data_IF_990014583528
#
_entry.id   IF_990014583528
#
_cell.length_a   1.000
_cell.length_b   1.000
_cell.length_c   1.000
_cell.angle_alpha   90.00
_cell.angle_beta   90.00
_cell.angle_gamma   90.00
#
_symmetry.space_group_name_H-M   'P 1'
#
loop_
_entity.id
_entity.type
_entity.pdbx_description
1 polymer ?
#
# COMPACT_ATOMS: atom_id res chain seq x y z
N UNK A 1 11.52 20.03 18.52
CA UNK A 1 11.54 18.91 18.02
C UNK A 1 11.42 19.03 16.08
N UNK A 2 12.49 19.20 15.27
CA UNK A 2 12.44 19.77 13.93
C UNK A 2 11.64 18.90 13.40
N UNK A 3 10.60 19.58 13.00
CA UNK A 3 9.76 18.94 11.82
C UNK A 3 10.60 18.89 10.27
N UNK A 4 11.72 17.62 10.14
CA UNK A 4 12.47 17.95 9.19
C UNK A 4 11.18 17.29 8.23
N UNK A 5 10.76 18.34 6.96
CA UNK A 5 10.23 18.09 5.94
C UNK A 5 10.69 17.05 4.54
N UNK A 6 10.63 16.18 4.03
CA UNK A 6 11.83 15.37 3.77
C UNK A 6 12.03 15.82 2.39
N UNK A 7 13.39 15.73 2.10
CA UNK A 7 14.00 16.29 0.94
C UNK A 7 13.60 15.50 -0.54
N UNK A 8 13.66 16.97 -1.20
CA UNK A 8 13.56 16.74 -2.88
C UNK A 8 13.54 15.21 -3.53
N UNK A 9 15.16 14.79 -3.33
CA UNK A 9 15.43 13.69 -2.97
C UNK A 9 15.00 12.47 -3.01
N UNK A 10 14.63 12.50 -1.76
CA UNK A 10 13.79 11.34 -1.01
C UNK A 10 12.41 10.86 -1.28
N UNK A 11 11.69 12.08 -1.93
CA UNK A 11 10.44 12.37 -2.40
C UNK A 11 10.34 11.63 -4.02
N UNK A 12 11.64 11.75 -4.84
CA UNK A 12 12.00 11.11 -6.17
C UNK A 12 12.18 9.65 -6.13
N UNK A 13 12.42 9.27 -4.75
CA UNK A 13 13.35 7.76 -5.14
C UNK A 13 12.13 7.31 -4.42
N UNK A 14 10.87 7.63 -3.85
CA UNK A 14 9.46 7.15 -2.92
C UNK A 14 9.22 5.76 -4.04
N UNK A 15 8.45 5.81 -5.55
CA UNK A 15 8.54 4.82 -6.16
C UNK A 15 9.02 3.85 -6.29
N UNK A 16 9.90 4.19 -5.80
CA UNK A 16 11.29 2.92 -6.44
C UNK A 16 11.18 2.27 -5.22
N UNK A 17 11.36 3.10 -3.87
CA UNK A 17 11.24 2.48 -2.48
C UNK A 17 10.30 1.81 -2.01
N UNK A 18 9.23 2.37 -2.56
CA UNK A 18 7.81 1.50 -2.09
C UNK A 18 7.93 0.24 -3.03
N UNK A 19 8.14 0.31 -4.27
CA UNK A 19 7.95 -1.18 -4.97
C UNK A 19 9.22 -2.12 -4.20
N UNK A 20 10.03 -1.60 -3.76
CA UNK A 20 11.17 -2.67 -3.26
C UNK A 20 11.02 -3.17 -2.15
N UNK A 21 10.08 -2.35 -1.33
CA UNK A 21 9.31 -2.43 0.43
C UNK A 21 7.92 -3.50 0.04
N UNK A 22 7.69 -3.53 -1.18
CA UNK A 22 6.57 -4.43 -1.53
C UNK A 22 7.25 -5.80 -2.10
N UNK A 23 8.37 -5.90 -2.97
CA UNK A 23 8.94 -6.70 -3.25
C UNK A 23 9.23 -7.60 -1.74
N UNK A 24 10.15 -7.01 -0.88
CA UNK A 24 10.87 -7.88 0.11
C UNK A 24 9.58 -8.18 0.95
N UNK A 25 8.43 -7.12 1.23
CA UNK A 25 7.69 -7.79 2.19
C UNK A 25 6.75 -8.78 1.48
N UNK A 26 6.36 -9.30 0.52
CA UNK A 26 5.75 -10.57 -0.71
C UNK A 26 6.71 -12.10 -0.54
N UNK A 27 8.16 -11.24 -0.48
CA UNK A 27 9.37 -13.00 -0.51
C UNK A 27 9.14 -13.07 1.02
N UNK A 28 8.85 -12.84 1.98
CA UNK A 28 9.07 -12.48 3.56
C UNK A 28 10.36 -12.33 4.11
N UNK A 29 11.09 -11.62 3.41
CA UNK A 29 12.35 -10.91 3.74
C UNK A 29 12.52 -9.63 4.43
N UNK A 30 12.24 -10.44 5.77
CA UNK A 30 11.67 -9.36 6.79
C UNK A 30 13.17 -8.74 7.15
N UNK A 31 14.00 -9.10 7.05
CA UNK A 31 15.49 -7.88 7.14
C UNK A 31 15.49 -7.02 5.95
N UNK A 32 15.28 -7.00 4.92
CA UNK A 32 15.49 -6.24 3.79
C UNK A 32 14.57 -5.55 3.70
N UNK A 33 12.81 -5.80 4.19
CA UNK A 33 12.05 -4.64 4.40
C UNK A 33 12.20 -3.72 5.87
N UNK A 34 12.74 -4.17 6.51
CA UNK A 34 13.34 -3.08 7.76
C UNK A 34 14.12 -2.33 7.05
N UNK A 35 15.39 -2.89 6.53
CA UNK A 35 16.20 -1.51 6.06
C UNK A 35 15.54 -0.85 5.11
N UNK A 36 14.74 -1.36 4.37
CA UNK A 36 14.10 -0.31 3.12
C UNK A 36 13.23 1.08 4.27
N UNK A 37 12.45 0.44 5.24
CA UNK A 37 11.46 1.11 5.51
C UNK A 37 12.67 2.07 6.38
N UNK A 38 13.14 1.90 7.23
CA UNK A 38 14.31 3.15 8.16
C UNK A 38 15.15 3.78 7.23
N UNK A 39 14.78 3.39 5.85
CA UNK A 39 15.41 4.50 4.74
C UNK A 39 14.86 5.51 3.87
N UNK A 40 13.56 4.90 3.66
CA UNK A 40 12.91 5.24 2.65
C UNK A 40 12.18 6.59 3.11
N UNK A 41 11.52 7.86 2.85
CA UNK A 41 10.35 8.69 3.00
C UNK A 41 8.93 7.76 3.06
N UNK A 42 8.59 7.82 4.54
CA UNK A 42 7.61 7.14 4.52
C UNK A 42 5.85 7.31 3.91
N UNK A 43 5.92 8.78 4.02
CA UNK A 43 4.79 9.86 3.72
C UNK A 43 5.15 9.45 2.23
N UNK A 44 5.59 10.20 1.41
CA UNK A 44 5.78 9.90 0.14
C UNK A 44 5.42 7.83 -0.42
N UNK A 45 6.54 7.09 -0.05
CA UNK A 45 6.31 5.90 -0.16
C UNK A 45 4.94 5.15 0.36
N UNK A 46 4.39 5.64 1.12
CA UNK A 46 2.81 5.23 1.72
C UNK A 46 1.98 5.87 0.68
N UNK A 47 2.01 6.95 -0.07
CA UNK A 47 1.38 7.21 -1.09
C UNK A 47 1.32 6.95 -2.29
N UNK A 48 2.65 6.15 -2.87
CA UNK A 48 2.95 5.24 -4.05
C UNK A 48 1.98 3.41 -3.63
N UNK A 49 2.29 3.53 -2.27
CA UNK A 49 1.90 2.22 -2.51
C UNK A 49 0.50 2.07 -2.36
N UNK A 50 -0.56 3.27 -2.12
CA UNK A 50 -2.09 3.00 -1.91
C UNK A 50 -2.72 3.53 -3.39
N UNK A 51 -0.97 4.18 -4.54
CA UNK A 51 -1.63 4.73 -5.65
C UNK A 51 -1.52 3.08 -6.48
N UNK A 52 -0.62 2.43 -6.35
CA UNK A 52 -0.75 1.28 -6.79
C UNK A 52 -1.98 0.30 -6.20
N UNK A 53 -1.78 0.15 -5.22
CA UNK A 53 -3.53 -0.55 -4.28
C UNK A 53 -4.47 -0.25 -5.52
N UNK A 54 -4.92 1.02 -5.38
CA UNK A 54 -6.16 1.46 -5.98
C UNK A 54 -6.12 1.23 -7.53
N UNK A 55 -4.50 1.31 -8.02
CA UNK A 55 -4.67 0.72 -9.43
C UNK A 55 -4.49 -0.72 -9.77
N UNK A 56 -4.38 -1.54 -8.66
CA UNK A 56 -4.49 -2.77 -8.71
C UNK A 56 -5.59 -3.29 -8.68
N UNK A 57 -6.36 -2.80 -7.47
CA UNK A 57 -7.89 -3.36 -7.34
C UNK A 57 -8.56 -2.60 -8.75
N UNK A 58 -8.66 -1.24 -9.39
CA UNK A 58 -9.53 -1.12 -10.67
C UNK A 58 -9.10 -1.77 -11.69
N UNK A 59 -8.10 -1.91 -11.87
CA UNK A 59 -7.62 -3.19 -12.88
C UNK A 59 -8.66 -4.53 -12.67
N UNK A 60 -8.49 -5.18 -11.74
CA UNK A 60 -9.08 -6.29 -11.01
C UNK A 60 -10.29 -6.46 -10.88
N UNK A 61 -11.13 -5.20 -10.53
CA UNK A 61 -12.49 -5.11 -11.05
C UNK A 61 -12.96 -5.22 -12.66
N UNK A 62 -12.44 -4.22 -13.00
CA UNK A 62 -12.06 -4.31 -14.84
C UNK A 62 -11.99 -5.55 -15.48
N UNK A 63 -11.34 -6.82 -14.61
CA UNK A 63 -11.58 -8.18 -15.22
C UNK A 63 -11.99 -9.10 -14.13
N UNK A 64 -13.59 -8.55 -13.66
CA UNK A 64 -14.61 -9.15 -12.99
C UNK A 64 -14.43 -9.39 -11.78
N UNK A 65 -13.52 -9.49 -11.02
CA UNK A 65 -12.82 -9.80 -9.61
C UNK A 65 -14.30 -9.41 -8.54
N UNK A 66 -14.85 -8.34 -8.87
CA UNK A 66 -15.91 -7.83 -7.83
C UNK A 66 -17.38 -8.63 -8.23
N UNK A 67 -17.68 -9.34 -9.12
CA UNK A 67 -19.20 -9.99 -9.48
C UNK A 67 -19.30 -10.29 -7.85
N UNK A 68 -18.19 -11.73 -7.33
CA UNK A 68 -18.88 -12.33 -6.08
C UNK A 68 -19.23 -11.83 -5.00
N UNK A 69 -18.71 -10.32 -4.52
CA UNK A 69 -19.12 -9.23 -4.13
C UNK A 69 -20.17 -8.19 -4.07
N UNK A 70 -20.23 -8.27 -5.14
CA UNK A 70 -21.25 -6.85 -5.84
C UNK A 70 -20.42 -5.75 -5.76
N UNK A 71 -19.12 -5.45 -5.47
CA UNK A 71 -17.97 -4.63 -5.54
C UNK A 71 -18.14 -4.33 -7.18
N UNK A 72 -18.34 -3.31 -7.34
CA UNK A 72 -18.23 -2.33 -8.29
C UNK A 72 -17.70 -0.67 -8.63
N UNK A 73 -16.75 -0.67 -7.56
CA UNK A 73 -15.62 0.28 -7.54
C UNK A 73 -14.77 0.04 -6.47
N UNK A 74 -13.81 0.96 -6.43
CA UNK A 74 -12.47 0.61 -5.36
C UNK A 74 -12.77 0.94 -3.74
N UNK A 75 -14.07 2.13 -3.98
CA UNK A 75 -14.24 2.36 -2.64
C UNK A 75 -15.16 0.92 -1.58
N UNK A 76 -15.63 -0.21 -2.87
CA UNK A 76 -16.52 -1.21 -2.36
C UNK A 76 -15.95 -2.44 -1.91
N UNK A 77 -14.74 -2.34 -2.21
CA UNK A 77 -13.43 -2.95 -2.20
C UNK A 77 -13.18 -2.62 -0.81
N UNK A 78 -12.65 -1.75 -0.48
CA UNK A 78 -12.00 -1.15 0.18
C UNK A 78 -12.68 -1.13 1.73
N UNK A 79 -14.23 -0.60 1.42
CA UNK A 79 -15.14 -0.48 2.80
C UNK A 79 -15.40 -2.46 3.44
N UNK A 80 -15.34 -3.05 2.50
CA UNK A 80 -15.91 -4.67 2.83
C UNK A 80 -14.18 -4.85 3.37
N UNK A 81 -13.23 -4.83 3.29
CA UNK A 81 -11.89 -5.42 3.94
C UNK A 81 -11.71 -4.20 5.09
N UNK A 82 -12.19 -3.35 5.15
CA UNK A 82 -12.65 -2.66 6.32
C UNK A 82 -13.47 -3.35 7.63
N UNK A 83 -14.20 -3.84 6.41
CA UNK A 83 -15.33 -4.29 7.71
C UNK A 83 -15.01 -5.97 8.16
N UNK A 84 -14.05 -6.81 7.10
CA UNK A 84 -13.27 -7.23 7.52
C UNK A 84 -12.23 -7.84 8.88
N UNK A 85 -11.13 -6.43 8.85
CA UNK A 85 -10.33 -6.63 9.40
C UNK A 85 -10.80 -5.68 10.73
N UNK A 86 -11.89 -5.24 10.75
CA UNK A 86 -13.06 -4.95 12.19
C UNK A 86 -13.32 -5.82 12.87
N UNK A 87 -14.00 -6.91 12.31
CA UNK A 87 -14.31 -7.72 12.63
C UNK A 87 -13.69 -8.89 13.24
N UNK A 88 -12.00 -9.14 12.82
CA UNK A 88 -11.31 -10.07 13.11
C UNK A 88 -10.22 -9.40 14.34
N UNK A 89 -10.64 -8.18 14.66
CA UNK A 89 -9.95 -7.09 15.70
C UNK A 89 -11.06 -7.23 17.27
N UNK A 90 -12.23 -7.26 16.78
CA UNK A 90 -12.99 -7.56 17.78
C UNK A 90 -13.22 -9.15 18.57
N UNK A 91 -12.14 -9.96 17.76
CA UNK A 91 -11.93 -11.54 18.09
C UNK A 91 -11.26 -11.22 19.44
#
# INVERSE_FOLDING_TARGET
MSNQFPTTEQTAAAPVDALLIARAYLRGDDDATQVLLKHCDPWSTTLQLAGWLRTALAEALHRGAGHQHEDHTVEDVLDRWIATVRAEADQ
#
